data_IF_955568023624
#
_entry.id   IF_955568023624
#
_cell.length_a   1.000
_cell.length_b   1.000
_cell.length_c   1.000
_cell.angle_alpha   90.00
_cell.angle_beta   90.00
_cell.angle_gamma   90.00
#
_symmetry.space_group_name_H-M   'P 1'
#
loop_
_entity.id
_entity.type
_entity.pdbx_description
1 polymer ?
#
# COMPACT_ATOMS: atom_id res chain seq x y z
N UNK A 1 5.65 2.63 -1.66
CA UNK A 1 5.35 2.73 -2.89
C UNK A 1 3.63 2.02 -2.55
N UNK A 2 2.87 2.03 -3.47
CA UNK A 2 2.01 1.78 -3.55
C UNK A 2 1.38 1.10 -4.85
N UNK A 3 1.39 0.12 -5.49
CA UNK A 3 0.81 -0.02 -6.90
C UNK A 3 -0.55 -0.87 -6.89
N UNK A 4 -1.15 -0.86 -8.19
CA UNK A 4 -1.65 -1.79 -8.54
C UNK A 4 -1.18 -3.40 -9.04
N UNK A 5 -1.83 -4.24 -9.37
CA UNK A 5 -1.78 -5.83 -9.73
C UNK A 5 -0.71 -5.69 -11.32
N UNK A 6 -0.58 -4.52 -11.88
CA UNK A 6 0.01 -4.40 -12.98
C UNK A 6 1.53 -3.80 -12.84
N UNK A 7 1.30 -3.57 -11.60
CA UNK A 7 2.33 -2.29 -11.46
C UNK A 7 2.76 -1.07 -11.50
N UNK A 8 1.46 -0.13 -11.95
CA UNK A 8 1.22 0.98 -12.22
C UNK A 8 1.38 1.55 -10.85
N UNK A 9 1.76 2.62 -10.56
CA UNK A 9 1.92 3.21 -8.91
C UNK A 9 0.27 4.50 -9.17
N UNK A 10 -0.02 3.99 -7.69
CA UNK A 10 -1.53 4.36 -7.11
C UNK A 10 -1.03 5.41 -5.88
N UNK A 11 0.44 5.07 -5.29
CA UNK A 11 0.31 6.28 -4.41
C UNK A 11 2.08 6.34 -3.64
N UNK A 12 2.22 7.11 -3.24
CA UNK A 12 3.72 6.95 -2.41
C UNK A 12 3.72 7.66 -1.56
N UNK A 13 4.80 7.54 0.04
CA UNK A 13 4.64 8.60 1.34
C UNK A 13 5.95 8.60 0.77
N UNK A 14 6.30 9.79 1.33
CA UNK A 14 8.22 10.01 1.40
C UNK A 14 8.40 9.94 3.07
N UNK A 15 9.42 9.13 3.02
CA UNK A 15 9.82 9.22 4.68
C UNK A 15 11.09 9.88 5.27
N UNK A 16 11.20 10.23 6.28
CA UNK A 16 12.21 11.06 6.42
C UNK A 16 13.53 10.04 6.64
N UNK A 17 14.65 10.67 6.00
CA UNK A 17 15.87 9.76 5.40
C UNK A 17 16.45 8.86 6.48
N UNK A 18 16.03 8.80 8.07
CA UNK A 18 16.60 7.97 8.86
C UNK A 18 15.14 7.12 9.37
N UNK A 19 14.15 7.62 9.04
CA UNK A 19 12.73 7.02 9.31
C UNK A 19 12.62 5.23 9.03
N UNK A 20 12.01 4.68 9.51
CA UNK A 20 11.90 3.17 9.10
C UNK A 20 10.33 3.34 8.52
N UNK A 21 10.63 2.78 6.91
CA UNK A 21 9.48 2.36 5.97
C UNK A 21 8.43 1.88 6.72
N UNK A 22 8.43 0.67 7.24
CA UNK A 22 7.26 0.30 8.06
C UNK A 22 6.40 0.70 8.72
N UNK A 23 6.97 1.69 9.42
CA UNK A 23 6.12 3.21 9.91
C UNK A 23 5.38 3.66 9.08
N UNK A 24 5.48 3.83 7.86
CA UNK A 24 4.63 4.42 6.94
C UNK A 24 3.99 3.34 6.08
N UNK A 25 4.09 1.63 6.19
CA UNK A 25 3.12 1.16 5.57
C UNK A 25 1.65 1.09 5.59
N UNK A 26 1.27 1.27 6.92
CA UNK A 26 -0.20 1.52 7.36
C UNK A 26 -0.78 2.84 7.25
N UNK A 27 -0.16 3.88 7.14
CA UNK A 27 -0.51 4.98 6.39
C UNK A 27 -0.67 5.12 5.23
N UNK A 28 0.26 4.77 4.18
CA UNK A 28 0.26 4.10 2.57
C UNK A 28 -0.38 3.44 2.59
N UNK A 29 -1.19 2.31 2.87
CA UNK A 29 -2.52 1.16 2.54
C UNK A 29 -3.94 2.34 2.74
N UNK A 30 -3.90 2.86 3.77
CA UNK A 30 -5.18 3.38 4.34
C UNK A 30 -5.89 4.87 3.12
N UNK A 31 -4.06 4.73 2.37
CA UNK A 31 -4.71 6.03 0.80
C UNK A 31 -5.14 5.15 -0.50
N UNK A 32 -5.14 3.80 -0.20
CA UNK A 32 -5.48 2.62 -1.13
C UNK A 32 -6.73 2.96 -1.74
N UNK A 33 -6.46 3.60 -3.30
CA UNK A 33 -8.11 3.59 -4.15
C UNK A 33 -7.73 2.79 -5.47
N UNK A 34 -8.17 1.69 -5.85
CA UNK A 34 -7.83 0.92 -7.26
C UNK A 34 -8.91 1.71 -7.85
N UNK A 35 -8.23 2.07 -8.95
CA UNK A 35 -9.71 2.43 -10.00
C UNK A 35 -10.65 1.27 -10.40
N UNK A 36 -11.56 1.81 -10.57
CA UNK A 36 -12.49 1.29 -11.24
C UNK A 36 -12.74 1.17 -12.52
N UNK A 37 -13.46 0.09 -13.20
CA UNK A 37 -13.88 0.86 -14.66
C UNK A 37 -15.56 1.48 -14.71
N UNK A 38 -15.78 0.88 -13.48
CA UNK A 38 -17.43 1.97 -13.25
C UNK A 38 -17.70 1.95 -11.90
N UNK A 39 -18.52 3.19 -11.43
CA UNK A 39 -18.55 3.21 -9.88
C UNK A 39 -17.75 3.59 -9.18
N UNK A 40 -17.66 3.69 -7.80
CA UNK A 40 -16.41 4.22 -6.99
C UNK A 40 -15.36 3.20 -6.78
N UNK A 41 -14.11 3.73 -6.81
CA UNK A 41 -12.84 3.29 -6.37
C UNK A 41 -12.79 1.87 -5.05
N UNK A 42 -12.51 1.17 -5.49
CA UNK A 42 -12.11 0.16 -4.86
C UNK A 42 -11.24 0.75 -3.33
N UNK A 43 -11.69 0.52 -2.03
CA UNK A 43 -10.33 0.39 -0.90
C UNK A 43 -9.62 -0.92 -0.38
N UNK A 44 -10.41 -1.97 -0.88
CA UNK A 44 -9.72 -3.13 -0.43
C UNK A 44 -9.32 -3.66 -2.05
N UNK A 45 -8.17 -4.66 -1.54
CA UNK A 45 -7.63 -5.78 -2.52
C UNK A 45 -7.95 -7.28 -2.22
N UNK A 46 -7.76 -8.38 -3.09
CA UNK A 46 -8.15 -9.32 -2.36
C UNK A 46 -6.95 -10.39 -1.99
N UNK A 47 -5.71 -9.53 -2.62
CA UNK A 47 -4.04 -9.93 -2.16
C UNK A 47 -3.25 -8.65 -1.88
N UNK A 48 -2.67 -8.52 -0.76
CA UNK A 48 -1.60 -7.52 -0.75
C UNK A 48 -0.47 -8.48 -0.90
N UNK A 49 0.90 -8.00 -1.74
CA UNK A 49 1.89 -8.33 -1.76
C UNK A 49 2.80 -7.41 -1.60
N UNK A 50 3.42 -7.82 -0.51
CA UNK A 50 4.46 -6.59 0.39
C UNK A 50 5.97 -7.65 0.33
N UNK A 51 7.40 -6.53 0.16
CA UNK A 51 8.84 -7.14 -0.05
C UNK A 51 8.78 -7.53 1.53
N UNK A 52 9.48 -8.66 1.57
CA UNK A 52 10.09 -9.10 2.92
C UNK A 52 9.91 -8.39 4.14
N UNK A 53 10.56 -6.97 4.00
CA UNK A 53 10.84 -6.11 5.33
C UNK A 53 9.42 -6.20 5.32
N UNK A 54 8.04 -6.04 5.31
CA UNK A 54 7.20 -5.80 5.65
C UNK A 54 6.45 -6.92 6.35
N UNK A 55 7.10 -7.87 6.45
CA UNK A 55 6.92 -8.78 7.02
C UNK A 55 6.94 -9.11 8.77
N UNK A 56 5.44 -8.24 9.23
CA UNK A 56 5.42 -7.68 10.75
C UNK A 56 4.08 -8.37 10.70
N UNK A 57 3.81 -9.12 12.42
CA UNK A 57 3.11 -9.62 13.01
C UNK A 57 1.50 -8.59 12.71
N UNK A 58 2.17 -7.41 12.85
CA UNK A 58 0.84 -6.15 13.10
C UNK A 58 0.31 -5.83 11.66
N UNK A 59 1.19 -5.62 10.38
CA UNK A 59 0.75 -5.58 9.36
C UNK A 59 -0.07 -7.08 8.47
N UNK A 60 -0.03 -8.38 9.25
CA UNK A 60 -0.87 -9.29 8.87
C UNK A 60 -2.24 -9.51 9.32
N UNK A 61 -3.32 -8.60 9.85
CA UNK A 61 -4.54 -8.60 9.97
C UNK A 61 -5.51 -8.46 8.78
#
# INVERSE_FOLDING_TARGET
MLCDAKGVPLNFLLSGGQASDIAYAQPLLDTAHIPSLRGRPRKRCRWLLADKGYDAEALRR
#
